data_IF_861810142110
#
_entry.id   IF_861810142110
#
_cell.length_a   1.000
_cell.length_b   1.000
_cell.length_c   1.000
_cell.angle_alpha   90.00
_cell.angle_beta   90.00
_cell.angle_gamma   90.00
#
_symmetry.space_group_name_H-M   'P 1'
#
loop_
_entity.id
_entity.type
_entity.pdbx_description
1 polymer ?
#
# COMPACT_ATOMS: atom_id res chain seq x y z
N UNK A 1 -12.46 -17.89 -1.74
CA UNK A 1 -11.91 -16.60 -0.73
C UNK A 1 -12.10 -15.12 -0.82
N UNK A 2 -13.03 -14.55 0.43
CA UNK A 2 -12.74 -13.02 0.12
C UNK A 2 -11.65 -12.32 0.27
N UNK A 3 -10.48 -11.96 -0.49
CA UNK A 3 -9.67 -11.35 -0.10
C UNK A 3 -10.01 -9.23 0.20
N UNK A 4 -9.06 -9.00 1.05
CA UNK A 4 -9.75 -7.56 1.59
C UNK A 4 -9.34 -6.66 0.17
N UNK A 5 -10.16 -5.79 -0.36
CA UNK A 5 -9.56 -4.67 -1.74
C UNK A 5 -8.49 -3.24 -0.57
N UNK A 6 -7.99 -3.14 -1.78
CA UNK A 6 -7.43 -1.59 -1.45
C UNK A 6 -8.32 -0.72 -1.06
N UNK A 7 -9.63 -0.36 -1.04
CA UNK A 7 -10.70 0.59 -0.84
C UNK A 7 -10.64 0.30 0.67
N UNK A 8 -10.61 -0.71 1.03
CA UNK A 8 -11.44 -1.74 2.03
C UNK A 8 -10.42 -1.52 3.41
N UNK A 9 -9.22 -1.68 2.64
CA UNK A 9 -7.81 -1.06 3.56
C UNK A 9 -7.92 -0.18 3.82
N UNK A 10 -7.75 0.62 2.97
CA UNK A 10 -7.85 2.62 3.52
C UNK A 10 -8.85 2.22 4.11
N UNK A 11 -9.69 2.40 3.34
CA UNK A 11 -10.92 2.31 4.78
C UNK A 11 -10.84 2.09 6.14
N UNK A 12 -10.22 0.70 6.50
CA UNK A 12 -9.96 0.70 7.79
C UNK A 12 -8.63 1.46 8.50
N UNK A 13 -7.94 1.88 7.63
CA UNK A 13 -6.79 2.54 8.04
C UNK A 13 -7.55 4.08 8.29
N UNK A 14 -8.56 4.22 7.83
CA UNK A 14 -9.25 5.97 7.46
C UNK A 14 -10.02 5.79 9.65
N UNK A 15 -10.84 4.58 9.16
CA UNK A 15 -11.25 4.08 10.48
C UNK A 15 -10.33 4.10 12.26
N UNK A 16 -8.96 3.65 11.75
CA UNK A 16 -8.04 3.56 12.99
C UNK A 16 -7.69 4.98 13.21
N UNK A 17 -8.10 5.41 12.44
CA UNK A 17 -7.51 6.84 12.54
C UNK A 17 -6.32 7.63 12.06
N UNK A 18 -5.37 6.81 11.07
CA UNK A 18 -4.46 7.01 10.42
C UNK A 18 -4.36 7.79 9.44
N UNK A 19 -3.63 8.88 9.58
CA UNK A 19 -3.29 10.10 9.02
C UNK A 19 -2.63 9.82 7.45
N UNK A 20 -3.57 10.19 6.59
CA UNK A 20 -2.87 10.57 4.99
C UNK A 20 -1.48 10.68 5.33
N UNK A 21 -0.67 11.44 5.90
CA UNK A 21 1.13 12.07 6.01
C UNK A 21 1.39 10.16 6.63
N UNK A 22 0.60 9.68 7.10
CA UNK A 22 1.06 8.61 8.35
C UNK A 22 1.15 7.68 7.12
N UNK A 23 0.08 6.99 6.20
CA UNK A 23 -0.09 6.53 5.25
C UNK A 23 1.11 6.99 4.35
N UNK A 24 1.44 7.85 3.61
CA UNK A 24 2.86 7.81 3.28
C UNK A 24 4.09 7.31 3.65
N UNK A 25 4.33 7.95 5.24
CA UNK A 25 5.01 7.40 6.07
C UNK A 25 5.65 5.87 5.89
N UNK A 26 4.31 5.39 6.09
CA UNK A 26 3.91 3.82 6.14
C UNK A 26 4.04 3.47 4.73
N UNK A 27 3.63 3.79 3.61
CA UNK A 27 4.34 3.47 2.35
C UNK A 27 6.40 3.37 1.81
N UNK A 28 6.56 4.97 2.09
CA UNK A 28 8.07 5.07 1.63
C UNK A 28 8.60 3.91 2.98
N UNK A 29 8.25 4.08 4.04
CA UNK A 29 8.75 3.05 5.04
C UNK A 29 8.64 1.20 5.15
N UNK A 30 7.37 1.08 4.37
CA UNK A 30 7.50 -0.47 3.59
C UNK A 30 8.28 -1.05 2.63
N UNK A 31 8.24 -0.20 1.47
CA UNK A 31 9.27 -0.03 0.47
C UNK A 31 10.60 -0.05 0.29
N UNK A 32 10.98 1.30 1.04
CA UNK A 32 12.37 0.71 1.50
C UNK A 32 13.09 -0.11 2.58
N UNK A 33 12.07 -1.01 3.58
CA UNK A 33 12.28 -2.14 4.24
C UNK A 33 12.31 -3.85 3.40
N UNK A 34 11.47 -3.44 2.90
CA UNK A 34 10.89 -5.05 2.58
C UNK A 34 9.63 -5.03 1.24
N UNK A 35 10.57 -4.08 -0.19
CA UNK A 35 9.90 -3.92 -1.30
C UNK A 35 9.82 -4.79 -2.22
N UNK A 36 9.76 -6.59 -1.61
CA UNK A 36 9.62 -7.57 -2.22
C UNK A 36 7.92 -7.57 -1.78
N UNK A 37 7.74 -7.63 -0.42
CA UNK A 37 6.69 -7.69 0.69
C UNK A 37 5.85 -6.89 0.17
N UNK A 38 6.21 -5.65 0.02
CA UNK A 38 5.40 -4.21 -0.17
C UNK A 38 4.55 -4.23 -1.67
N UNK A 39 5.26 -5.39 -2.57
CA UNK A 39 4.78 -5.79 -3.78
C UNK A 39 3.95 -6.08 -3.52
N UNK A 40 4.22 -7.90 -3.11
CA UNK A 40 3.28 -9.11 -2.55
C UNK A 40 1.95 -8.71 -2.03
N UNK A 41 2.05 -7.65 -1.39
CA UNK A 41 1.03 -7.24 -0.55
C UNK A 41 0.01 -6.64 -1.72
N UNK A 42 0.47 -5.48 -2.00
CA UNK A 42 -0.09 -4.87 -3.24
C UNK A 42 -0.62 -5.53 -4.10
N UNK A 43 -0.35 -6.57 -4.63
CA UNK A 43 -0.86 -7.66 -5.36
C UNK A 43 -2.13 -8.30 -4.91
N UNK A 44 -1.81 -8.94 -3.49
CA UNK A 44 -2.69 -9.01 -2.82
C UNK A 44 -4.01 -8.56 -2.48
N UNK A 45 -3.93 -7.68 -2.61
CA UNK A 45 -4.89 -6.01 -2.72
C UNK A 45 -5.82 -6.08 -3.82
N UNK A 46 -5.47 -6.77 -4.56
CA UNK A 46 -6.02 -7.08 -6.16
C UNK A 46 -5.48 -6.08 -7.17
N UNK A 47 -4.38 -5.39 -7.03
CA UNK A 47 -4.06 -4.50 -7.81
C UNK A 47 -3.21 -4.82 -9.24
N UNK A 48 -3.71 -4.19 -10.05
CA UNK A 48 -3.47 -4.93 -11.61
C UNK A 48 -1.48 -3.99 -11.94
N UNK A 49 -0.48 -4.69 -11.98
CA UNK A 49 0.69 -4.66 -12.03
C UNK A 49 1.35 -3.08 -12.33
N UNK A 50 0.56 -2.47 -13.34
CA UNK A 50 0.41 -1.14 -13.40
C UNK A 50 0.39 -0.37 -12.39
N UNK A 51 -0.85 -0.19 -11.68
CA UNK A 51 -1.11 0.57 -10.30
C UNK A 51 0.24 0.10 -9.38
N UNK A 52 0.50 -1.34 -9.04
CA UNK A 52 1.71 -1.59 -8.43
C UNK A 52 2.74 -1.08 -8.54
N UNK A 53 3.32 -0.95 -9.75
CA UNK A 53 4.73 -0.03 -9.80
C UNK A 53 4.42 1.27 -10.13
N UNK A 54 3.46 2.03 -10.41
CA UNK A 54 2.81 3.24 -10.07
C UNK A 54 3.10 3.54 -8.28
N UNK A 55 2.53 2.88 -7.44
CA UNK A 55 2.38 3.01 -6.11
C UNK A 55 3.88 2.66 -5.71
N UNK A 56 4.98 1.93 -5.72
CA UNK A 56 6.21 1.58 -5.48
C UNK A 56 7.11 2.84 -6.15
N UNK A 57 7.04 3.41 -7.33
CA UNK A 57 7.99 4.05 -7.63
C UNK A 57 7.19 5.90 -6.50
N UNK A 58 6.18 5.77 -6.89
CA UNK A 58 5.53 6.84 -5.47
C UNK A 58 6.24 6.95 -4.04
N UNK A 59 6.40 5.87 -3.54
CA UNK A 59 6.78 5.29 -2.34
C UNK A 59 8.15 5.33 -2.10
N UNK A 60 9.05 5.12 -3.28
CA UNK A 60 10.47 5.34 -3.38
C UNK A 60 11.11 7.05 -3.64
N UNK A 61 10.11 7.53 -4.02
CA UNK A 61 10.00 9.02 -4.38
C UNK A 61 9.50 10.25 -3.25
N UNK A 62 9.22 9.28 -1.67
CA UNK A 62 9.11 9.88 -1.14
C UNK A 62 9.70 10.00 0.06
#
# INVERSE_FOLDING_TARGET
MKTITKDQFVALLNEAGVTDAQKKTLHARFEARFPEQHQAFLEYLGLPAAEVNAIREHARNQ
#
